data_IF_649563781908
#
_entry.id   IF_649563781908
#
_cell.length_a   1.000
_cell.length_b   1.000
_cell.length_c   1.000
_cell.angle_alpha   90.00
_cell.angle_beta   90.00
_cell.angle_gamma   90.00
#
_symmetry.space_group_name_H-M   'P 1'
#
loop_
_entity.id
_entity.type
_entity.pdbx_description
1 polymer ?
#
# COMPACT_ATOMS: atom_id res chain seq x y z
N UNK A 1 23.66 21.64 2.76
CA UNK A 1 22.27 21.67 3.14
C UNK A 1 21.56 21.06 2.75
N UNK A 2 20.80 20.47 1.28
CA UNK A 2 20.14 19.54 0.97
C UNK A 2 20.32 18.02 0.47
N UNK A 3 21.56 18.16 0.29
CA UNK A 3 22.68 16.58 0.44
C UNK A 3 22.33 15.92 1.54
N UNK A 4 22.72 16.97 2.66
CA UNK A 4 22.21 15.49 4.17
C UNK A 4 20.89 15.44 3.99
N UNK A 5 20.21 16.15 4.13
CA UNK A 5 18.61 15.82 4.39
C UNK A 5 18.21 14.52 3.26
N UNK A 6 18.69 14.84 2.06
CA UNK A 6 18.07 13.73 1.07
C UNK A 6 18.85 12.23 1.31
N UNK A 7 19.91 12.59 1.89
CA UNK A 7 20.61 11.20 2.45
C UNK A 7 19.85 10.59 3.58
N UNK A 8 19.73 11.50 4.58
CA UNK A 8 18.65 10.75 5.42
C UNK A 8 17.57 10.28 5.24
N UNK A 9 16.81 10.92 3.96
CA UNK A 9 15.26 10.44 3.18
C UNK A 9 15.87 9.87 2.53
N UNK A 10 16.72 8.89 2.05
CA UNK A 10 16.90 7.92 1.20
C UNK A 10 16.60 7.02 1.71
N UNK A 11 17.36 6.68 3.26
CA UNK A 11 16.85 5.34 4.22
C UNK A 11 15.69 5.21 4.56
N UNK A 12 15.10 6.38 4.71
CA UNK A 12 13.49 6.77 5.24
C UNK A 12 13.03 6.02 3.96
N UNK A 13 12.82 6.65 2.63
CA UNK A 13 12.19 6.01 1.45
C UNK A 13 12.08 4.49 1.36
N UNK A 14 13.13 3.89 1.73
CA UNK A 14 13.39 2.47 1.74
C UNK A 14 12.17 1.86 2.85
N UNK A 15 12.28 2.69 4.20
CA UNK A 15 11.97 2.04 5.16
C UNK A 15 10.12 2.19 5.13
N UNK A 16 9.49 2.96 4.42
CA UNK A 16 8.57 3.48 3.74
C UNK A 16 7.79 3.01 3.14
N UNK A 17 8.59 2.59 1.92
CA UNK A 17 8.28 1.35 1.44
C UNK A 17 7.76 -0.26 1.87
N UNK A 18 8.32 -0.42 2.96
CA UNK A 18 8.09 -1.37 3.78
C UNK A 18 7.29 -1.08 4.54
N UNK A 19 6.70 -0.54 5.25
CA UNK A 19 6.04 -0.18 5.76
C UNK A 19 4.24 0.14 4.94
N UNK A 20 4.42 0.29 3.77
CA UNK A 20 3.33 0.51 2.93
C UNK A 20 2.65 -1.18 2.75
N UNK A 21 3.75 -1.87 2.47
CA UNK A 21 3.66 -3.11 1.91
C UNK A 21 2.94 -3.83 3.27
N UNK A 22 3.63 -3.64 3.89
CA UNK A 22 2.96 -4.26 5.74
C UNK A 22 1.60 -3.86 5.65
N UNK A 23 1.01 -2.44 5.54
CA UNK A 23 0.25 -2.48 5.23
C UNK A 23 -1.03 -2.75 4.51
N UNK A 24 -0.44 -2.90 3.52
CA UNK A 24 -1.58 -3.60 2.30
C UNK A 24 -1.43 -5.21 2.83
N UNK A 25 -0.50 -5.71 3.12
CA UNK A 25 -0.80 -7.32 3.72
C UNK A 25 -1.92 -7.09 4.83
N UNK A 26 -1.76 -6.40 5.71
CA UNK A 26 -2.53 -6.15 6.88
C UNK A 26 -3.61 -5.98 6.12
N UNK A 27 -4.24 -5.27 5.08
CA UNK A 27 -5.86 -4.97 4.87
C UNK A 27 -6.18 -6.30 4.09
N UNK A 28 -5.41 -6.47 3.48
CA UNK A 28 -5.67 -8.23 3.00
C UNK A 28 -6.50 -8.78 4.27
N UNK A 29 -5.59 -9.10 4.97
CA UNK A 29 -6.17 -10.19 5.73
C UNK A 29 -6.73 -9.80 7.22
N UNK A 30 -7.16 -8.30 7.29
CA UNK A 30 -8.10 -7.93 7.73
C UNK A 30 -9.77 -7.98 7.05
N UNK A 31 -9.22 -7.94 5.91
CA UNK A 31 -10.47 -7.46 4.92
C UNK A 31 -10.91 -9.20 4.71
N UNK A 32 -10.03 -10.31 4.51
CA UNK A 32 -10.56 -11.57 4.59
C UNK A 32 -11.00 -11.93 6.02
N UNK A 33 -10.42 -11.73 7.31
CA UNK A 33 -11.37 -11.99 8.45
C UNK A 33 -12.63 -11.19 8.72
N UNK A 34 -12.86 -9.75 7.82
CA UNK A 34 -14.07 -8.97 8.56
C UNK A 34 -15.42 -10.02 7.62
N UNK A 35 -15.16 -10.89 6.25
CA UNK A 35 -15.92 -11.41 5.78
C UNK A 35 -16.29 -12.59 6.06
N UNK A 36 -15.68 -13.60 6.53
CA UNK A 36 -15.57 -14.52 7.37
C UNK A 36 -16.15 -14.56 8.43
N UNK A 37 -16.31 -13.47 9.54
CA UNK A 37 -16.75 -13.29 10.61
C UNK A 37 -18.14 -12.47 10.23
N UNK A 38 -18.20 -11.92 9.28
CA UNK A 38 -19.85 -11.97 8.99
C UNK A 38 -20.47 -13.00 8.36
N UNK A 39 -20.03 -13.59 7.49
CA UNK A 39 -20.72 -14.35 7.04
C UNK A 39 -21.76 -15.16 8.12
N UNK A 40 -21.19 -16.13 9.00
CA UNK A 40 -22.29 -17.04 9.52
C UNK A 40 -23.91 -15.94 9.92
N UNK A 41 -23.53 -14.53 10.30
CA UNK A 41 -24.32 -13.26 10.51
C UNK A 41 -25.54 -13.39 9.64
N UNK A 42 -24.55 -13.13 8.18
CA UNK A 42 -25.38 -12.35 7.06
C UNK A 42 -26.11 -13.72 6.30
N UNK A 43 -25.83 -15.03 6.41
CA UNK A 43 -26.69 -15.89 6.11
C UNK A 43 -27.59 -16.43 7.33
N UNK A 44 -27.94 -15.49 8.21
CA UNK A 44 -29.39 -15.51 9.08
C UNK A 44 -30.34 -14.31 8.28
N UNK A 45 -29.35 -13.61 7.73
CA UNK A 45 -30.44 -12.74 7.07
C UNK A 45 -31.12 -13.05 6.21
N UNK A 46 -32.30 -12.39 5.90
CA UNK A 46 -33.24 -12.66 4.86
C UNK A 46 -33.24 -11.26 3.72
N UNK A 47 -33.80 -11.71 2.48
CA UNK A 47 -33.96 -11.15 1.40
C UNK A 47 -32.97 -9.96 0.58
N UNK A 48 -33.78 -8.88 1.24
CA UNK A 48 -33.26 -7.59 1.01
C UNK A 48 -31.88 -7.18 1.96
N UNK A 49 -32.24 -7.14 3.21
CA UNK A 49 -30.87 -6.86 4.23
C UNK A 49 -29.94 -7.63 3.50
N UNK A 50 -29.55 -8.77 3.62
CA UNK A 50 -28.75 -9.67 3.06
C UNK A 50 -28.25 -9.22 1.28
N UNK A 51 -29.08 -9.09 0.49
CA UNK A 51 -28.68 -8.51 -1.02
C UNK A 51 -27.83 -7.05 -0.29
N UNK A 52 -28.56 -6.54 0.39
CA UNK A 52 -27.76 -4.58 0.56
C UNK A 52 -26.67 -5.35 0.99
N UNK A 53 -26.29 -6.03 2.07
CA UNK A 53 -25.33 -6.39 2.51
C UNK A 53 -23.86 -6.75 1.53
N UNK A 54 -24.48 -7.56 0.60
CA UNK A 54 -23.45 -8.17 -0.20
C UNK A 54 -23.28 -6.95 -1.24
N UNK A 55 -23.85 -6.18 -2.00
CA UNK A 55 -23.47 -5.28 -2.89
C UNK A 55 -22.53 -4.14 -1.66
N UNK A 56 -22.71 -3.97 -0.32
CA UNK A 56 -22.01 -3.12 0.22
C UNK A 56 -20.64 -3.98 0.88
N UNK A 57 -20.59 -4.96 0.76
CA UNK A 57 -19.01 -5.90 0.72
C UNK A 57 -18.48 -5.75 -0.49
N UNK A 58 -19.11 -6.05 -1.91
CA UNK A 58 -18.90 -5.36 -3.20
C UNK A 58 -17.75 -4.43 -3.26
N UNK A 59 -18.52 -3.30 -3.22
CA UNK A 59 -17.95 -1.81 -3.13
C UNK A 59 -16.73 -1.88 -1.80
N UNK A 60 -16.73 -2.58 -0.88
CA UNK A 60 -15.70 -2.53 0.00
C UNK A 60 -14.66 -3.51 -0.43
N UNK A 61 -14.83 -4.41 -0.96
CA UNK A 61 -13.75 -5.14 -1.60
C UNK A 61 -12.91 -4.30 -3.16
N UNK A 62 -13.91 -3.70 -3.55
CA UNK A 62 -13.49 -3.04 -5.14
C UNK A 62 -12.76 -1.84 -4.60
N UNK A 63 -13.38 -1.02 -3.47
CA UNK A 63 -12.30 0.31 -2.50
C UNK A 63 -11.07 -0.25 -2.41
N UNK A 64 -11.20 -1.48 -1.40
CA UNK A 64 -9.70 -2.40 -1.04
C UNK A 64 -8.94 -2.60 -2.25
N UNK A 65 -9.22 -2.89 -3.10
CA UNK A 65 -8.30 -3.09 -4.17
C UNK A 65 -8.07 -2.43 -4.82
N UNK A 66 -8.47 -0.81 -4.98
CA UNK A 66 -8.16 0.18 -5.93
C UNK A 66 -7.01 1.24 -4.52
N UNK A 67 -7.55 0.82 -3.39
CA UNK A 67 -6.34 1.20 -2.34
C UNK A 67 -5.01 0.42 -2.56
N UNK A 68 -5.08 -0.58 -2.66
CA UNK A 68 -4.05 -1.69 -2.74
C UNK A 68 -3.19 -1.43 -3.67
N UNK A 69 -3.91 -1.25 -5.15
CA UNK A 69 -3.15 -1.21 -6.22
C UNK A 69 -2.23 0.66 -6.47
N UNK A 70 -3.45 1.74 -5.20
CA UNK A 70 -2.51 3.11 -5.35
C UNK A 70 -1.56 3.05 -4.20
N UNK A 71 -1.40 2.05 -3.09
CA UNK A 71 -0.36 1.91 -2.38
C UNK A 71 0.99 1.28 -3.10
N UNK A 72 0.83 0.36 -3.57
CA UNK A 72 1.47 -0.53 -4.65
C UNK A 72 2.15 0.52 -5.63
N UNK A 73 1.40 1.93 -6.16
CA UNK A 73 2.25 2.50 -7.11
C UNK A 73 2.87 3.24 -6.58
N UNK A 74 2.45 4.04 -5.50
CA UNK A 74 3.34 4.14 -4.02
C UNK A 74 4.83 3.88 -3.63
N UNK A 75 4.83 2.46 -3.65
CA UNK A 75 6.05 2.20 -2.81
C UNK A 75 6.75 1.95 -4.18
N UNK A 76 6.26 1.72 -5.53
CA UNK A 76 7.41 1.34 -7.03
C UNK A 76 7.59 2.80 -6.81
N UNK A 77 6.88 3.81 -6.82
CA UNK A 77 6.90 5.58 -6.86
C UNK A 77 8.58 5.62 -6.10
N UNK A 78 8.35 4.91 -5.06
CA UNK A 78 9.36 5.31 -3.85
C UNK A 78 10.60 4.76 -4.22
N UNK A 79 10.93 3.45 -4.75
CA UNK A 79 11.90 2.29 -4.67
C UNK A 79 12.43 3.00 -5.77
N UNK A 80 12.14 3.47 -6.81
CA UNK A 80 12.41 4.14 -8.30
C UNK A 80 12.86 5.39 -7.46
N UNK A 81 12.24 6.21 -7.06
CA UNK A 81 13.09 7.57 -6.47
C UNK A 81 14.18 7.45 -6.19
N UNK A 82 14.20 6.56 -4.55
CA UNK A 82 15.32 6.32 -4.24
C UNK A 82 16.75 5.36 -4.77
N UNK A 83 16.33 4.92 -6.10
CA UNK A 83 17.09 4.31 -6.96
C UNK A 83 17.90 5.29 -7.61
N UNK A 84 17.34 6.26 -8.37
CA UNK A 84 17.25 7.26 -9.43
C UNK A 84 17.93 8.27 -8.57
N UNK A 85 18.20 8.62 -7.53
CA UNK A 85 18.36 9.38 -6.26
C UNK A 85 20.05 8.88 -6.33
N UNK A 86 20.15 7.46 -5.78
CA UNK A 86 21.49 6.93 -5.62
C UNK A 86 22.30 6.94 -6.93
N UNK A 87 21.57 6.58 -8.25
CA UNK A 87 22.42 6.71 -9.76
C UNK A 87 23.12 8.27 -9.95
N UNK A 88 22.38 9.48 -9.75
CA UNK A 88 22.57 10.14 -10.07
C UNK A 88 23.44 10.88 -8.79
N UNK A 89 23.36 10.84 -7.44
CA UNK A 89 24.58 11.47 -7.02
C UNK A 89 25.63 9.96 -7.41
N UNK A 90 25.69 9.08 -7.50
CA UNK A 90 26.64 8.28 -7.84
C UNK A 90 27.59 8.72 -8.97
N UNK A 91 26.51 8.98 -10.12
CA UNK A 91 27.58 10.01 -11.39
C UNK A 91 28.19 10.96 -10.67
N UNK A 92 27.40 11.79 -10.20
CA UNK A 92 28.12 13.52 -9.72
C UNK A 92 29.54 13.11 -8.75
N UNK A 93 29.82 12.03 -7.78
CA UNK A 93 31.48 11.86 -7.50
C UNK A 93 32.13 11.20 -8.29
N UNK A 94 31.89 10.36 -9.60
CA UNK A 94 32.36 10.08 -10.64
C UNK A 94 32.60 10.99 -11.46
N UNK A 95 32.17 12.33 -11.57
CA UNK A 95 32.66 13.45 -12.61
C UNK A 95 34.10 13.98 -11.69
N UNK A 96 34.11 13.89 -9.65
CA UNK A 96 34.74 14.65 -9.83
C UNK A 96 36.23 14.18 -9.10
N UNK A 97 35.95 12.61 -9.49
CA UNK A 97 37.10 11.99 -9.32
C UNK A 97 38.04 11.77 -10.72
#
# INVERSE_FOLDING_TARGET
MSDGLLRVNFAALGEAGIDIQGAVDQLDTKLGQLHADAKPLVDTWEGKAQAAYYQRQQKWDSAATDLKNILRDIRIAVDRSAQDYAATEGNAEKRFL
#
